data_IF_465136173782
#
_entry.id   IF_465136173782
#
_cell.length_a   1.000
_cell.length_b   1.000
_cell.length_c   1.000
_cell.angle_alpha   90.00
_cell.angle_beta   90.00
_cell.angle_gamma   90.00
#
_symmetry.space_group_name_H-M   'P 1'
#
loop_
_entity.id
_entity.type
_entity.pdbx_description
1 polymer ?
#
# COMPACT_ATOMS: atom_id res chain seq x y z
N UNK A 1 -6.49 -11.41 17.81
CA UNK A 1 -6.27 -10.21 17.18
C UNK A 1 -8.20 -9.94 17.68
N UNK A 2 -7.69 -8.39 17.85
CA UNK A 2 -8.93 -8.01 18.58
C UNK A 2 -9.69 -6.81 17.20
N UNK A 3 -11.35 -6.74 17.50
CA UNK A 3 -11.77 -6.23 16.14
C UNK A 3 -10.79 -4.84 16.22
N UNK A 4 -10.95 -4.16 16.83
CA UNK A 4 -10.21 -2.49 17.10
C UNK A 4 -9.18 -2.62 16.04
N UNK A 5 -8.05 -3.90 15.88
CA UNK A 5 -7.09 -4.03 14.68
C UNK A 5 -7.56 -4.78 13.52
N UNK A 6 -8.68 -5.59 13.59
CA UNK A 6 -9.13 -5.59 12.11
C UNK A 6 -9.94 -4.59 11.49
N UNK A 7 -10.77 -3.61 11.98
CA UNK A 7 -10.82 -2.69 11.56
C UNK A 7 -9.86 -1.54 10.99
N UNK A 8 -8.87 -1.13 11.61
CA UNK A 8 -7.73 -0.43 11.43
C UNK A 8 -7.21 -1.11 9.79
N UNK A 9 -6.92 -2.33 9.96
CA UNK A 9 -5.71 -2.90 8.68
C UNK A 9 -7.14 -2.81 7.54
N UNK A 10 -8.64 -3.20 8.06
CA UNK A 10 -9.58 -2.96 6.79
C UNK A 10 -9.49 -1.29 6.12
N UNK A 11 -9.32 -0.57 7.04
CA UNK A 11 -9.69 0.68 6.60
C UNK A 11 -8.47 1.23 5.90
N UNK A 12 -6.97 0.92 6.54
CA UNK A 12 -5.96 1.28 5.09
C UNK A 12 -5.77 0.57 3.97
N UNK A 13 -6.23 -0.60 4.05
CA UNK A 13 -6.49 -1.28 2.73
C UNK A 13 -7.28 -0.94 1.95
N UNK A 14 -8.60 0.07 2.65
CA UNK A 14 -9.13 0.99 1.49
C UNK A 14 -8.91 1.36 1.34
N UNK A 15 -8.11 2.69 2.06
CA UNK A 15 -7.54 3.68 1.45
C UNK A 15 -6.43 3.42 0.51
N UNK A 16 -5.64 2.16 0.56
CA UNK A 16 -4.97 2.09 -0.48
C UNK A 16 -5.48 1.74 -1.67
N UNK A 17 -6.67 0.96 -1.28
CA UNK A 17 -6.94 0.93 -3.18
C UNK A 17 -7.71 2.40 -3.46
N UNK A 18 -8.15 2.94 -2.78
CA UNK A 18 -8.40 4.78 -3.44
C UNK A 18 -7.35 5.12 -3.89
N UNK A 19 -6.09 5.04 -3.36
CA UNK A 19 -5.26 5.92 -3.90
C UNK A 19 -4.46 5.00 -5.40
N UNK A 20 -4.52 3.79 -5.11
CA UNK A 20 -4.17 2.75 -6.58
C UNK A 20 -5.43 3.19 -7.71
N UNK A 21 -6.84 3.52 -7.38
CA UNK A 21 -7.35 4.27 -8.12
C UNK A 21 -7.54 5.71 -8.65
N UNK A 22 -6.75 6.23 -7.67
CA UNK A 22 -6.28 7.48 -7.99
C UNK A 22 -5.17 8.16 -8.95
N UNK A 23 -3.84 6.92 -8.36
CA UNK A 23 -2.42 7.17 -9.06
C UNK A 23 -2.23 6.77 -10.46
N UNK A 24 -2.85 5.40 -10.13
CA UNK A 24 -2.74 4.26 -11.60
C UNK A 24 -3.80 3.35 -11.58
N UNK A 25 -5.04 4.10 -11.92
CA UNK A 25 -6.03 3.27 -12.20
C UNK A 25 -6.11 1.91 -12.87
N UNK A 26 -5.55 2.42 -14.04
CA UNK A 26 -5.26 1.30 -15.12
C UNK A 26 -4.04 0.06 -14.62
N UNK A 27 -3.91 0.32 -14.16
CA UNK A 27 -2.68 -0.50 -13.35
C UNK A 27 -3.35 -2.04 -12.73
N UNK A 28 -2.64 -3.21 -13.55
CA UNK A 28 -2.86 -4.64 -12.58
C UNK A 28 -2.10 -5.09 -12.67
N UNK A 29 -1.78 -5.84 -11.63
CA UNK A 29 -0.22 -6.64 -11.44
C UNK A 29 -0.29 -7.76 -12.25
N UNK A 30 1.23 -8.15 -12.64
CA UNK A 30 1.18 -9.63 -13.52
C UNK A 30 1.86 -10.52 -11.78
N UNK A 31 1.40 -11.51 -12.31
CA UNK A 31 1.89 -12.46 -11.33
C UNK A 31 2.68 -13.58 -12.45
N UNK A 32 4.36 -12.90 -12.70
CA UNK A 32 4.79 -13.40 -13.60
C UNK A 32 6.26 -13.68 -12.64
N UNK A 33 6.45 -13.27 -11.79
CA UNK A 33 7.56 -12.58 -10.98
C UNK A 33 8.05 -11.53 -11.11
N UNK A 34 7.77 -10.73 -11.77
CA UNK A 34 7.88 -9.50 -12.03
C UNK A 34 7.72 -8.42 -10.69
N UNK A 35 9.10 -7.37 -10.77
CA UNK A 35 8.79 -6.62 -9.30
C UNK A 35 6.91 -5.95 -9.28
N UNK A 36 6.46 -6.10 -8.49
CA UNK A 36 4.84 -5.22 -8.23
C UNK A 36 5.77 -4.52 -6.72
N UNK A 37 4.96 -3.59 -6.88
CA UNK A 37 5.03 -2.16 -5.41
C UNK A 37 4.42 -1.87 -4.99
N UNK A 38 4.20 -2.05 -3.50
CA UNK A 38 3.28 -1.86 -2.61
C UNK A 38 4.04 -1.05 -1.25
N UNK A 39 2.87 -0.59 -0.27
CA UNK A 39 2.96 0.60 0.27
C UNK A 39 3.17 -0.52 1.76
N UNK A 40 3.19 -0.40 3.02
CA UNK A 40 3.55 -0.94 4.05
C UNK A 40 4.03 -0.27 5.55
N UNK A 41 3.38 -0.44 6.62
CA UNK A 41 3.94 0.54 7.53
C UNK A 41 5.26 -0.07 7.99
N UNK A 42 6.11 0.75 8.15
CA UNK A 42 7.67 0.25 8.74
C UNK A 42 8.25 0.42 9.75
N UNK A 43 8.11 -0.09 10.94
CA UNK A 43 7.94 0.23 12.40
C UNK A 43 9.03 0.54 13.09
N UNK A 44 10.32 0.36 12.12
CA UNK A 44 11.67 1.00 12.59
C UNK A 44 11.56 2.31 11.91
N UNK A 45 10.93 2.70 11.07
CA UNK A 45 10.93 3.99 10.68
C UNK A 45 10.07 5.21 11.56
N UNK A 46 8.72 4.12 11.63
CA UNK A 46 7.38 4.95 12.43
C UNK A 46 6.75 5.60 11.30
N UNK A 47 6.71 5.01 10.18
CA UNK A 47 6.11 5.39 9.07
C UNK A 47 5.95 4.52 7.33
N UNK A 48 4.73 4.62 6.81
CA UNK A 48 4.56 4.25 5.84
C UNK A 48 5.65 4.68 5.03
N UNK A 49 6.29 3.31 4.61
CA UNK A 49 7.09 3.36 3.32
C UNK A 49 6.73 2.35 2.08
N UNK A 50 7.27 2.08 0.61
CA UNK A 50 7.47 1.34 -0.25
C UNK A 50 8.15 0.48 -0.52
N UNK A 51 7.80 -0.89 -0.53
CA UNK A 51 8.15 -2.26 -0.55
C UNK A 51 8.31 -2.87 -2.31
N UNK A 52 9.15 -3.95 -2.49
CA UNK A 52 8.78 -4.19 -3.54
C UNK A 52 7.97 -5.61 -3.06
N UNK A 53 7.83 -6.53 -4.01
CA UNK A 53 7.60 -7.68 -4.17
C UNK A 53 7.56 -8.31 -5.65
N UNK A 54 8.40 -9.79 -5.53
CA UNK A 54 8.12 -10.52 -6.78
C UNK A 54 7.28 -11.92 -6.97
N UNK A 55 6.34 -11.72 -5.80
CA UNK A 55 5.64 -13.44 -6.17
C UNK A 55 5.07 -13.24 -7.24
N UNK A 56 5.06 -14.70 -7.62
CA UNK A 56 3.80 -15.13 -8.58
C UNK A 56 2.79 -15.08 -8.15
N UNK A 57 2.32 -15.85 -7.02
CA UNK A 57 0.77 -16.19 -6.39
C UNK A 57 0.01 -14.61 -5.53
N UNK A 58 -0.54 -14.72 -6.36
CA UNK A 58 -1.53 -13.76 -6.68
C UNK A 58 -2.24 -13.42 -4.93
N UNK A 59 -2.32 -12.19 -4.48
CA UNK A 59 -2.32 -12.41 -3.19
C UNK A 59 -3.68 -10.70 -3.20
N UNK A 60 -4.03 -10.72 -2.25
CA UNK A 60 -5.28 -9.45 -1.83
C UNK A 60 -4.59 -8.05 -1.64
N UNK A 61 -3.17 -7.85 -1.66
CA UNK A 61 -2.71 -6.75 -0.98
C UNK A 61 -2.68 -6.14 -2.34
N UNK A 62 -2.78 -4.74 -2.33
CA UNK A 62 -2.98 -3.52 -3.26
C UNK A 62 -1.60 -3.13 -3.94
N UNK A 63 -1.29 -3.40 -4.68
CA UNK A 63 0.15 -3.07 -5.28
C UNK A 63 -0.22 -1.40 -6.44
N UNK A 64 1.00 -0.96 -6.79
CA UNK A 64 1.59 0.07 -7.44
C UNK A 64 1.82 -0.03 -8.59
N UNK A 65 1.61 1.03 -9.68
CA UNK A 65 3.00 0.46 -10.73
C UNK A 65 4.01 0.14 -11.16
N UNK A 66 4.58 1.38 -10.21
CA UNK A 66 6.44 1.39 -10.17
C UNK A 66 6.42 2.04 -8.59
N UNK A 67 7.83 2.31 -8.18
CA UNK A 67 8.38 2.59 -6.81
C UNK A 67 8.33 4.28 -7.04
N UNK A 68 8.21 4.51 -7.81
CA UNK A 68 7.43 6.23 -7.11
C UNK A 68 6.27 6.38 -7.43
N UNK A 69 4.88 5.65 -7.75
CA UNK A 69 3.68 5.94 -7.52
C UNK A 69 3.79 5.57 -5.96
N UNK A 70 4.09 4.07 -5.78
CA UNK A 70 4.10 3.92 -4.67
C UNK A 70 4.71 4.65 -3.21
N UNK A 71 5.68 5.21 -3.65
CA UNK A 71 6.53 6.22 -3.15
C UNK A 71 5.49 7.50 -2.63
N UNK A 72 4.56 7.75 -3.40
CA UNK A 72 3.58 8.81 -3.24
C UNK A 72 2.78 8.58 -2.40
N UNK A 73 2.02 7.73 -2.67
CA UNK A 73 0.91 6.57 -1.97
C UNK A 73 1.36 6.89 -0.39
N UNK A 74 2.72 6.36 -0.38
CA UNK A 74 3.20 6.13 1.13
C UNK A 74 2.99 7.88 1.54
N UNK A 75 3.61 8.80 0.94
CA UNK A 75 3.62 10.12 1.17
C UNK A 75 2.34 10.94 1.84
N UNK A 76 0.67 10.28 1.25
CA UNK A 76 0.50 10.86 1.39
C UNK A 76 0.05 10.13 2.86
N UNK A 77 -0.32 8.95 2.89
CA UNK A 77 -0.62 8.51 4.01
C UNK A 77 -0.04 8.57 5.59
N UNK A 78 1.13 9.00 5.09
CA UNK A 78 2.03 9.74 6.35
C UNK A 78 1.88 10.97 6.51
N UNK A 79 0.97 12.19 5.63
CA UNK A 79 0.23 12.98 5.46
C UNK A 79 -1.26 13.10 6.25
N UNK A 80 -1.79 12.25 6.28
CA UNK A 80 -3.25 11.94 6.70
C UNK A 80 -3.27 11.33 7.96
N UNK A 81 -1.77 10.40 8.57
CA UNK A 81 -1.49 9.89 10.01
C UNK A 81 -1.34 11.14 10.73
N UNK A 82 -0.44 12.10 10.22
CA UNK A 82 -0.08 12.96 11.26
C UNK A 82 -0.76 13.96 11.56
N UNK A 83 -2.08 14.35 10.26
CA UNK A 83 -3.36 15.26 11.06
C UNK A 83 -4.24 14.54 11.86
N UNK A 84 -4.31 13.38 11.77
CA UNK A 84 -5.30 12.26 12.69
C UNK A 84 -4.64 12.87 14.32
N UNK A 85 -4.05 12.93 14.52
CA UNK A 85 -3.11 12.78 16.21
C UNK A 85 -4.12 14.39 16.82
#
# INVERSE_FOLDING_TARGET
MDAEQVAKKMRLLLRLEQLHDQLCPDYEPDWDGTAKFLVAFDHTDGEMQAFFDRSSGESTLVYFRDVVTAMEAAKILNKEMKKSD
#
